data_IF_164707934480
#
_entry.id   IF_164707934480
#
_cell.length_a   1.000
_cell.length_b   1.000
_cell.length_c   1.000
_cell.angle_alpha   90.00
_cell.angle_beta   90.00
_cell.angle_gamma   90.00
#
_symmetry.space_group_name_H-M   'P 1'
#
loop_
_entity.id
_entity.type
_entity.pdbx_description
1 polymer ?
#
# COMPACT_ATOMS: atom_id res chain seq x y z
N UNK A 1 -26.09 29.79 35.14
CA UNK A 1 -25.62 28.56 34.86
C UNK A 1 -25.60 27.14 34.57
N UNK A 2 -26.82 26.31 35.43
CA UNK A 2 -27.49 25.31 34.77
C UNK A 2 -27.76 25.33 33.17
N UNK A 3 -27.85 25.95 32.34
CA UNK A 3 -28.14 25.64 31.35
C UNK A 3 -27.49 26.19 30.36
N UNK A 4 -26.45 26.76 30.60
CA UNK A 4 -25.32 26.86 29.78
C UNK A 4 -24.30 26.17 29.92
N UNK A 5 -24.04 24.60 31.11
CA UNK A 5 -23.67 24.06 30.99
C UNK A 5 -24.43 22.77 30.21
N UNK A 6 -25.61 22.55 30.01
CA UNK A 6 -26.02 21.60 29.30
C UNK A 6 -25.91 22.21 27.97
N UNK A 7 -25.94 23.46 27.00
CA UNK A 7 -25.08 23.61 25.82
C UNK A 7 -24.28 23.01 25.59
N UNK A 8 -23.08 23.24 26.71
CA UNK A 8 -21.98 23.09 26.33
C UNK A 8 -21.33 21.56 26.43
N UNK A 9 -22.21 20.61 26.95
CA UNK A 9 -22.12 19.07 26.77
C UNK A 9 -23.00 18.36 25.50
N UNK A 10 -24.07 18.95 25.26
CA UNK A 10 -24.58 18.61 23.99
C UNK A 10 -23.93 18.69 22.34
N UNK A 11 -23.11 20.58 22.68
CA UNK A 11 -22.35 21.16 21.69
C UNK A 11 -21.09 19.74 21.75
N UNK A 12 -20.48 19.68 22.75
CA UNK A 12 -18.93 18.73 22.99
C UNK A 12 -19.34 16.87 22.72
N UNK A 13 -20.75 16.63 22.97
CA UNK A 13 -21.26 15.26 22.71
C UNK A 13 -21.49 15.18 20.94
N UNK A 14 -21.37 16.14 20.21
CA UNK A 14 -21.49 16.16 18.82
C UNK A 14 -20.61 16.07 18.15
N UNK A 15 -19.21 16.85 18.37
CA UNK A 15 -18.16 16.35 17.96
C UNK A 15 -17.29 14.73 18.54
N UNK A 16 -17.69 14.41 19.37
CA UNK A 16 -17.12 13.25 20.16
C UNK A 16 -17.83 11.69 18.97
N UNK A 17 -19.25 12.25 18.39
CA UNK A 17 -19.71 10.96 17.51
C UNK A 17 -19.78 11.67 16.47
N UNK A 18 -19.03 12.11 15.80
CA UNK A 18 -18.88 12.22 14.47
C UNK A 18 -18.03 10.26 14.11
N UNK A 19 -18.70 10.27 13.11
CA UNK A 19 -18.42 8.71 13.00
C UNK A 19 -17.21 9.36 11.94
N UNK A 20 -15.75 8.82 12.46
CA UNK A 20 -14.57 8.05 11.69
C UNK A 20 -14.97 7.81 10.03
N UNK A 21 -16.46 8.20 9.44
CA UNK A 21 -16.22 7.52 8.38
C UNK A 21 -15.36 7.96 7.16
N UNK A 22 -14.45 7.27 7.12
CA UNK A 22 -13.07 7.25 6.03
C UNK A 22 -13.80 7.20 4.76
N UNK A 23 -14.87 8.34 4.17
CA UNK A 23 -15.19 8.03 2.40
C UNK A 23 -14.73 6.82 1.88
N UNK A 24 -13.78 6.23 2.04
CA UNK A 24 -12.46 5.69 1.53
C UNK A 24 -13.62 4.04 2.07
N UNK A 25 -14.99 3.13 1.40
CA UNK A 25 -15.16 2.05 1.76
C UNK A 25 -13.87 0.79 1.25
N UNK A 26 -12.50 1.25 1.68
CA UNK A 26 -11.55 -0.02 1.70
C UNK A 26 -11.44 -0.83 2.95
N UNK A 27 -10.95 -2.19 2.37
CA UNK A 27 -11.23 -3.28 3.56
C UNK A 27 -9.78 -2.73 4.58
N UNK A 28 -9.82 -3.37 5.48
CA UNK A 28 -8.47 -3.65 6.44
C UNK A 28 -7.20 -3.88 5.88
N UNK A 29 -7.46 -4.94 5.25
CA UNK A 29 -6.30 -5.91 4.26
C UNK A 29 -6.01 -4.64 3.05
N UNK A 30 -6.73 -4.00 2.72
CA UNK A 30 -6.27 -2.65 1.82
C UNK A 30 -5.54 -1.84 1.97
N UNK A 31 -5.94 -0.77 3.31
CA UNK A 31 -5.38 0.19 4.05
C UNK A 31 -4.12 -0.66 4.63
N UNK A 32 -3.71 -2.28 5.01
CA UNK A 32 -2.79 -2.44 5.32
C UNK A 32 -1.55 -2.16 4.40
N UNK A 33 -2.21 -3.03 3.39
CA UNK A 33 -1.10 -3.06 2.11
C UNK A 33 -0.66 -1.57 0.99
N UNK A 34 -1.95 -0.75 1.31
CA UNK A 34 -1.15 0.67 1.18
C UNK A 34 -0.38 1.50 2.45
N UNK A 35 -0.47 0.69 3.89
CA UNK A 35 0.18 1.40 4.72
C UNK A 35 1.59 0.77 4.34
N UNK A 36 1.64 -0.73 3.85
CA UNK A 36 3.05 -1.28 3.61
C UNK A 36 3.68 -0.37 2.11
N UNK A 37 3.05 -0.40 1.24
CA UNK A 37 3.41 0.41 0.21
C UNK A 37 4.22 1.48 0.33
N UNK A 38 3.50 2.62 1.25
CA UNK A 38 3.99 3.66 1.62
C UNK A 38 5.32 3.82 2.49
N UNK A 39 5.55 2.75 3.08
CA UNK A 39 6.90 2.34 3.78
C UNK A 39 7.70 1.72 2.84
N UNK A 40 7.42 1.45 2.07
CA UNK A 40 8.58 1.44 0.91
C UNK A 40 9.14 1.82 -0.35
N UNK A 41 8.10 2.92 -0.23
CA UNK A 41 8.09 3.80 -1.58
C UNK A 41 9.71 4.22 -1.89
N UNK A 42 10.15 4.82 -0.79
CA UNK A 42 11.75 4.91 -1.41
C UNK A 42 12.60 4.02 -1.64
N UNK A 43 11.91 2.55 -1.28
CA UNK A 43 13.48 1.53 -1.70
C UNK A 43 12.95 1.01 -3.43
N UNK A 44 11.40 1.26 -3.18
CA UNK A 44 11.02 1.15 -4.76
C UNK A 44 11.22 2.05 -5.42
N UNK A 45 11.35 3.00 -5.41
CA UNK A 45 11.94 4.20 -6.09
C UNK A 45 13.49 4.35 -6.26
N UNK A 46 14.41 3.53 -5.62
CA UNK A 46 15.56 2.98 -5.88
C UNK A 46 15.86 2.14 -6.44
N UNK A 47 15.12 0.95 -6.46
CA UNK A 47 15.05 -0.14 -7.32
C UNK A 47 14.51 0.11 -8.90
N UNK A 48 13.39 1.15 -9.27
CA UNK A 48 12.66 1.36 -10.32
C UNK A 48 13.77 2.18 -11.39
N UNK A 49 14.57 3.01 -10.45
CA UNK A 49 15.06 4.56 -11.04
C UNK A 49 13.67 5.46 -12.36
N UNK A 50 12.96 4.35 -12.47
CA UNK A 50 11.66 4.93 -13.85
C UNK A 50 10.50 5.20 -12.93
N UNK A 51 9.51 5.72 -13.23
CA UNK A 51 8.29 5.47 -12.57
C UNK A 51 7.18 4.18 -12.56
N UNK A 52 6.66 4.29 -11.25
CA UNK A 52 5.76 2.83 -11.16
C UNK A 52 4.55 2.68 -11.27
N UNK A 53 3.30 1.87 -12.00
CA UNK A 53 2.08 1.91 -11.35
C UNK A 53 1.42 0.47 -11.07
N UNK A 54 0.30 0.04 -10.61
CA UNK A 54 -0.03 -0.99 -10.22
C UNK A 54 0.86 -2.33 -9.33
N UNK A 55 1.14 -1.20 -8.23
CA UNK A 55 1.70 -2.02 -6.83
C UNK A 55 0.97 -2.70 -6.36
N UNK A 56 1.79 -3.89 -5.77
CA UNK A 56 1.08 -4.66 -4.52
C UNK A 56 2.06 -5.55 -3.83
N UNK A 57 1.65 -5.85 -2.61
CA UNK A 57 2.49 -6.91 -1.91
C UNK A 57 1.72 -8.13 -2.01
N UNK A 58 2.43 -9.21 -2.85
CA UNK A 58 1.98 -10.88 -2.99
C UNK A 58 2.29 -11.30 -2.61
N UNK A 59 3.44 -11.41 -1.75
CA UNK A 59 3.73 -12.06 -0.37
C UNK A 59 4.37 -11.74 0.96
N UNK A 60 4.13 -11.87 2.18
CA UNK A 60 4.20 -11.63 3.36
C UNK A 60 4.81 -12.89 4.06
N UNK A 61 5.97 -13.07 5.14
CA UNK A 61 6.50 -14.40 5.50
C UNK A 61 7.27 -13.54 6.71
N UNK A 62 6.57 -13.99 7.95
CA UNK A 62 7.72 -13.83 9.24
C UNK A 62 8.58 -14.23 9.36
N UNK A 63 9.70 -13.47 9.51
CA UNK A 63 11.33 -14.09 9.63
C UNK A 63 11.47 -14.63 11.05
N UNK A 64 12.57 -15.37 11.64
CA UNK A 64 13.20 -15.11 13.10
C UNK A 64 12.10 -16.30 14.00
N UNK A 65 12.44 -16.25 15.02
CA UNK A 65 11.46 -17.13 16.14
C UNK A 65 10.42 -16.10 16.43
N UNK A 66 9.29 -17.40 16.67
CA UNK A 66 8.01 -16.49 17.24
C UNK A 66 7.61 -15.92 18.69
N UNK A 67 9.04 -15.84 19.56
CA UNK A 67 9.21 -15.28 20.66
C UNK A 67 9.85 -13.77 20.40
N UNK A 68 10.34 -13.80 19.74
CA UNK A 68 11.19 -11.99 19.20
C UNK A 68 9.88 -10.65 18.85
N UNK A 69 10.30 -9.82 20.14
CA UNK A 69 10.06 -9.03 20.60
C UNK A 69 9.51 -8.02 19.38
N UNK A 70 10.40 -7.50 18.49
CA UNK A 70 9.87 -7.04 17.16
C UNK A 70 10.67 -8.34 16.25
N UNK A 71 9.21 -8.48 15.47
CA UNK A 71 9.25 -9.18 14.18
C UNK A 71 9.66 -8.88 12.78
N UNK A 72 10.21 -9.28 12.29
CA UNK A 72 11.12 -9.18 11.15
C UNK A 72 9.95 -10.08 9.93
N UNK A 73 10.05 -9.18 8.56
CA UNK A 73 9.27 -9.58 7.64
C UNK A 73 10.38 -10.17 6.23
N UNK A 74 9.69 -10.79 5.61
CA UNK A 74 10.25 -10.87 4.08
C UNK A 74 9.15 -10.48 3.54
N UNK A 75 9.04 -9.28 2.79
CA UNK A 75 8.04 -9.00 2.10
C UNK A 75 8.65 -9.25 -0.01
N UNK A 76 7.73 -9.35 -0.51
CA UNK A 76 7.63 -9.86 -2.06
C UNK A 76 6.47 -8.68 -2.29
N UNK A 77 6.78 -7.56 -3.00
CA UNK A 77 6.48 -6.75 -3.55
C UNK A 77 6.71 -7.04 -5.32
N UNK A 78 5.10 -6.67 -6.48
CA UNK A 78 5.30 -6.59 -7.67
C UNK A 78 4.50 -5.19 -8.03
N UNK A 79 5.53 -4.73 -9.15
CA UNK A 79 4.50 -3.10 -9.69
C UNK A 79 5.12 -3.84 -11.28
N UNK A 80 4.54 -2.64 -11.94
CA UNK A 80 5.24 -2.17 -13.35
C UNK A 80 5.45 -1.02 -13.24
N UNK A 81 6.66 -1.00 -14.08
CA UNK A 81 7.57 0.60 -14.57
C UNK A 81 6.53 1.01 -15.89
N UNK A 82 6.33 2.58 -15.81
CA UNK A 82 6.15 3.31 -16.66
C UNK A 82 6.41 4.26 -17.30
N UNK A 83 7.32 4.43 -18.33
CA UNK A 83 7.68 5.57 -18.97
C UNK A 83 7.16 6.26 -20.25
N UNK A 84 6.23 6.97 -19.47
CA UNK A 84 5.29 7.81 -20.24
C UNK A 84 4.10 7.37 -21.12
N UNK A 85 3.56 8.33 -21.42
CA UNK A 85 2.37 7.97 -22.25
C UNK A 85 1.96 7.39 -23.77
N UNK A 86 3.18 7.69 -24.24
CA UNK A 86 3.01 6.94 -25.28
C UNK A 86 4.12 6.05 -25.78
N UNK A 87 4.84 5.58 -24.90
CA UNK A 87 5.82 4.73 -24.52
C UNK A 87 5.74 3.33 -23.93
N UNK A 88 4.81 2.04 -24.20
CA UNK A 88 5.43 0.72 -23.85
C UNK A 88 6.82 0.13 -24.43
N UNK A 89 6.85 -0.38 -23.58
CA UNK A 89 6.76 -1.78 -22.90
C UNK A 89 7.66 -1.19 -21.29
N UNK A 90 5.60 -2.28 -20.31
CA UNK A 90 6.30 -2.06 -18.89
C UNK A 90 6.92 -3.26 -18.41
N UNK A 91 8.39 -2.64 -17.67
CA UNK A 91 8.85 -3.85 -16.88
C UNK A 91 7.88 -4.46 -15.76
N UNK A 92 7.64 -5.51 -15.64
CA UNK A 92 7.17 -6.29 -14.34
C UNK A 92 8.39 -6.25 -13.32
N UNK A 93 8.37 -5.69 -12.47
CA UNK A 93 9.42 -5.97 -11.29
C UNK A 93 9.01 -6.88 -10.08
N UNK A 94 9.67 -7.62 -9.59
CA UNK A 94 9.13 -8.18 -8.58
C UNK A 94 10.34 -8.39 -7.69
N UNK A 95 10.21 -7.94 -6.50
CA UNK A 95 11.23 -6.88 -5.35
C UNK A 95 10.94 -7.57 -4.01
N UNK A 96 12.02 -8.79 -3.42
CA UNK A 96 11.87 -9.30 -2.66
C UNK A 96 12.53 -8.51 -1.27
N UNK A 97 12.51 -7.81 -0.43
CA UNK A 97 13.23 -7.02 0.95
C UNK A 97 12.50 -7.97 2.12
N UNK A 98 14.11 -7.60 2.99
CA UNK A 98 13.48 -8.01 4.68
C UNK A 98 13.36 -6.52 5.02
N UNK A 99 12.56 -6.59 6.38
CA UNK A 99 11.76 -5.50 6.65
C UNK A 99 12.13 -5.49 8.16
N UNK A 100 12.99 -4.61 8.76
CA UNK A 100 13.32 -4.43 9.71
C UNK A 100 13.11 -3.24 10.78
N UNK A 101 13.30 -3.39 12.12
CA UNK A 101 12.63 -2.54 12.81
C UNK A 101 13.58 -0.80 12.66
N UNK A 102 14.82 -0.66 12.07
CA UNK A 102 15.78 0.27 11.85
C UNK A 102 15.87 0.59 10.26
N UNK A 103 15.93 -0.66 9.19
CA UNK A 103 16.12 -0.43 7.91
C UNK A 103 15.28 -1.68 6.94
N UNK A 104 15.10 -1.58 6.03
CA UNK A 104 15.10 -2.40 5.05
C UNK A 104 16.11 -2.90 4.24
N UNK A 105 16.04 -4.16 4.13
CA UNK A 105 17.17 -4.55 3.27
C UNK A 105 16.75 -5.31 1.92
N UNK A 106 17.10 -4.80 0.79
CA UNK A 106 16.90 -5.88 -0.54
C UNK A 106 17.26 -6.83 -0.92
N UNK A 107 16.77 -7.90 -0.62
CA UNK A 107 16.96 -8.93 -0.90
C UNK A 107 17.08 -9.78 -2.51
N UNK A 108 16.25 -9.62 -3.18
CA UNK A 108 16.12 -9.77 -4.72
C UNK A 108 15.53 -8.90 -5.36
N UNK A 109 15.75 -8.28 -6.90
CA UNK A 109 15.06 -7.61 -7.68
C UNK A 109 15.21 -8.38 -9.23
N UNK A 110 13.95 -9.20 -9.44
CA UNK A 110 13.81 -9.67 -10.62
C UNK A 110 13.10 -8.61 -12.00
N UNK A 111 13.10 -8.58 -13.18
CA UNK A 111 13.18 -7.75 -14.08
C UNK A 111 12.22 -8.14 -15.24
N UNK A 112 11.24 -8.76 -15.64
CA UNK A 112 10.89 -8.89 -16.99
C UNK A 112 10.41 -8.13 -17.70
N UNK A 113 11.33 -7.55 -18.45
CA UNK A 113 10.85 -6.42 -19.65
C UNK A 113 9.94 -6.95 -20.53
N UNK A 114 9.49 -5.09 -20.93
CA UNK A 114 8.77 -5.86 -22.13
C UNK A 114 7.28 -6.35 -21.91
N UNK A 115 6.80 -6.86 -20.98
CA UNK A 115 5.71 -7.41 -20.61
C UNK A 115 4.00 -7.42 -21.49
N UNK A 116 3.55 -8.31 -21.70
CA UNK A 116 2.07 -8.44 -22.25
C UNK A 116 1.30 -7.25 -22.01
N UNK A 117 0.27 -7.37 -22.67
CA UNK A 117 -0.93 -6.27 -22.42
C UNK A 117 -1.73 -7.18 -21.69
N UNK A 118 -1.95 -8.25 -21.62
CA UNK A 118 -2.52 -9.39 -20.30
C UNK A 118 -2.14 -9.41 -19.23
N UNK A 119 -0.16 -9.50 -18.87
CA UNK A 119 -0.06 -9.41 -17.46
C UNK A 119 0.07 -7.93 -17.02
N UNK A 120 0.16 -6.74 -18.12
CA UNK A 120 -0.33 -5.76 -17.33
C UNK A 120 -1.73 -5.53 -16.59
N UNK A 121 -3.32 -5.94 -17.75
CA UNK A 121 -4.32 -5.91 -17.40
C UNK A 121 -4.35 -7.05 -15.74
N UNK A 122 -3.79 -8.43 -15.91
CA UNK A 122 -3.70 -8.92 -14.23
C UNK A 122 -3.02 -8.35 -13.42
N UNK A 123 -1.71 -7.51 -13.37
CA UNK A 123 -1.05 -6.80 -12.11
C UNK A 123 -1.80 -5.68 -12.24
N UNK A 124 -2.57 -4.69 -12.98
CA UNK A 124 -3.42 -3.60 -12.65
C UNK A 124 -4.70 -3.82 -12.11
N UNK A 125 -5.23 -5.39 -12.42
CA UNK A 125 -6.77 -5.66 -11.42
C UNK A 125 -6.77 -5.27 -10.27
N UNK A 126 -5.72 -5.85 -9.21
CA UNK A 126 -5.89 -5.17 -7.85
C UNK A 126 -5.64 -4.01 -7.73
N UNK A 127 -5.02 -3.00 -8.12
CA UNK A 127 -5.31 -1.51 -8.21
C UNK A 127 -5.97 -1.18 -8.44
N UNK A 128 -7.16 -1.09 -9.59
CA UNK A 128 -8.41 -1.19 -9.90
C UNK A 128 -9.52 -1.57 -9.35
N UNK A 129 -9.52 -2.91 -8.49
CA UNK A 129 -10.39 -3.08 -7.07
C UNK A 129 -10.07 -1.91 -6.20
N UNK A 130 -8.89 -1.61 -5.82
CA UNK A 130 -8.78 -0.86 -4.31
C UNK A 130 -9.32 1.15 -4.84
N UNK A 131 -9.07 1.08 -6.30
CA UNK A 131 -9.82 2.57 -7.17
C UNK A 131 -11.27 3.09 -6.81
N UNK A 132 -11.59 0.90 -6.83
CA UNK A 132 -13.34 1.35 -6.84
C UNK A 132 -13.71 1.47 -5.59
N UNK A 133 -12.86 1.03 -4.72
CA UNK A 133 -13.14 1.03 -3.08
C UNK A 133 -13.13 2.61 -2.46
N UNK A 134 -12.08 3.44 -3.39
CA UNK A 134 -12.32 4.88 -3.34
C UNK A 134 -13.35 6.13 -3.59
N UNK A 135 -13.89 5.04 -4.92
CA UNK A 135 -15.27 5.74 -5.48
C UNK A 135 -16.26 5.83 -5.08
N UNK A 136 -16.85 6.91 -4.16
CA UNK A 136 -18.66 6.92 -3.58
C UNK A 136 -19.13 7.22 -4.95
N UNK A 137 -19.33 5.60 -5.38
CA UNK A 137 -20.76 5.54 -6.49
C UNK A 137 -21.81 5.02 -4.68
#
# INVERSE_FOLDING_TARGET
MKKICVIITVICSIFFSSPSDSFAKESREQLLESALLNRYYSVIRQVTKDQYECDSVINIKRLGRKDEFVPRFEVTLQFLTFQGAHNPPNDKVTLTLEDYLDHIKVKNVEREKNVSNDVVEKICARKKEKMKAHSND
#
